data_IF_555784199965
#
_entry.id   IF_555784199965
#
_cell.length_a   1.000
_cell.length_b   1.000
_cell.length_c   1.000
_cell.angle_alpha   90.00
_cell.angle_beta   90.00
_cell.angle_gamma   90.00
#
_symmetry.space_group_name_H-M   'P 1'
#
loop_
_entity.id
_entity.type
_entity.pdbx_description
1 polymer ?
#
# COMPACT_ATOMS: atom_id res chain seq x y z
N UNK A 1 1.32 -22.95 -3.25
CA UNK A 1 0.37 -21.91 -2.89
C UNK A 1 -0.20 -22.25 -1.49
N UNK A 2 1.02 -22.54 -0.84
CA UNK A 2 0.65 -23.73 0.25
C UNK A 2 0.01 -24.96 -0.04
N UNK A 3 -0.99 -25.35 0.81
CA UNK A 3 -1.98 -26.39 0.46
C UNK A 3 -3.36 -26.43 -0.45
N UNK A 4 -3.36 -25.50 -1.28
CA UNK A 4 -4.33 -25.17 -2.79
C UNK A 4 -3.13 -25.78 -4.13
N UNK A 5 -4.72 -26.82 -4.67
CA UNK A 5 -4.42 -27.36 -5.72
C UNK A 5 -5.10 -25.76 -7.11
N UNK A 6 -3.87 -25.57 -7.64
CA UNK A 6 -5.26 -24.80 -8.73
C UNK A 6 -5.34 -25.96 -10.17
N UNK A 7 -6.74 -25.65 -10.24
CA UNK A 7 -7.04 -26.56 -11.75
C UNK A 7 -6.74 -25.87 -13.18
N UNK A 8 -6.56 -26.66 -14.06
CA UNK A 8 -6.03 -25.64 -15.01
C UNK A 8 -7.92 -25.16 -15.22
N UNK A 9 -8.29 -23.53 -16.19
CA UNK A 9 -9.35 -22.90 -16.05
C UNK A 9 -9.92 -22.15 -14.66
N UNK A 10 -8.70 -22.37 -13.58
CA UNK A 10 -9.21 -21.95 -12.40
C UNK A 10 -9.37 -20.38 -12.21
N UNK A 11 -10.20 -19.67 -11.73
CA UNK A 11 -9.66 -17.96 -11.86
C UNK A 11 -8.95 -17.54 -10.65
N UNK A 12 -7.70 -17.10 -10.64
CA UNK A 12 -7.13 -16.66 -9.51
C UNK A 12 -7.05 -15.19 -9.43
N UNK A 13 -7.12 -14.94 -7.98
CA UNK A 13 -7.16 -13.25 -7.96
C UNK A 13 -5.97 -13.09 -6.71
N UNK A 14 -4.86 -12.17 -6.91
CA UNK A 14 -4.21 -11.40 -6.32
C UNK A 14 -4.72 -10.75 -5.37
N UNK A 15 -4.32 -10.55 -4.00
CA UNK A 15 -4.66 -9.80 -2.90
C UNK A 15 -3.43 -9.31 -2.46
N UNK A 16 -3.03 -8.24 -3.35
CA UNK A 16 -1.81 -7.88 -2.74
C UNK A 16 -1.69 -7.21 -1.44
N UNK A 17 -2.64 -6.41 -0.91
CA UNK A 17 -3.02 -5.90 0.02
C UNK A 17 -2.89 -6.88 1.65
N UNK A 18 -3.38 -8.32 1.33
CA UNK A 18 -3.23 -9.02 2.03
C UNK A 18 -1.78 -10.05 2.22
N UNK A 19 -1.08 -10.18 1.17
CA UNK A 19 0.11 -10.22 1.26
C UNK A 19 0.86 -9.93 1.94
N UNK A 20 0.76 -8.21 1.68
CA UNK A 20 1.76 -7.47 2.74
C UNK A 20 1.02 -7.56 3.88
N UNK A 21 0.34 -8.20 4.49
CA UNK A 21 0.12 -8.34 6.18
C UNK A 21 -0.01 -9.76 6.18
N UNK A 22 0.76 -10.86 5.66
CA UNK A 22 0.74 -11.78 5.97
C UNK A 22 1.24 -12.37 7.81
N UNK A 23 1.10 -12.72 8.38
CA UNK A 23 1.65 -12.71 9.64
C UNK A 23 2.80 -13.49 9.76
N UNK A 24 3.10 -14.53 8.94
CA UNK A 24 4.16 -15.59 8.55
C UNK A 24 5.66 -14.61 7.71
N UNK A 25 4.96 -13.33 7.66
CA UNK A 25 6.06 -12.74 6.87
C UNK A 25 6.42 -11.49 7.83
N UNK A 26 5.68 -10.48 7.95
CA UNK A 26 5.50 -9.64 8.79
C UNK A 26 4.97 -9.40 9.86
N UNK A 27 5.94 -9.19 10.81
CA UNK A 27 5.52 -9.13 12.75
C UNK A 27 4.39 -7.66 12.77
N UNK A 28 3.32 -8.40 13.52
CA UNK A 28 2.76 -7.18 13.83
C UNK A 28 2.12 -6.05 12.41
N UNK A 29 1.53 -7.29 11.42
CA UNK A 29 1.25 -7.03 10.23
C UNK A 29 0.06 -5.67 9.70
N UNK A 30 -0.58 -5.43 11.06
CA UNK A 30 -1.21 -4.36 10.81
C UNK A 30 -0.67 -2.87 11.82
N UNK A 31 0.08 -2.96 12.23
CA UNK A 31 1.08 -1.70 12.32
C UNK A 31 1.68 -1.25 11.11
N UNK A 32 1.58 0.12 11.08
CA UNK A 32 2.40 0.88 10.26
C UNK A 32 3.51 1.65 10.74
N UNK A 33 4.73 0.89 10.17
CA UNK A 33 5.66 1.10 10.96
C UNK A 33 6.55 1.51 9.64
N UNK A 34 6.75 2.64 9.49
CA UNK A 34 8.21 3.54 8.89
C UNK A 34 9.52 3.01 8.85
N UNK A 35 10.03 2.30 10.36
CA UNK A 35 11.07 2.09 10.50
C UNK A 35 11.39 0.37 10.31
N UNK A 36 10.23 0.07 9.54
CA UNK A 36 10.42 -1.54 9.76
C UNK A 36 10.99 -1.89 8.57
N UNK A 37 12.34 -3.20 9.38
CA UNK A 37 13.02 -3.69 8.39
C UNK A 37 13.17 -5.54 9.11
N UNK A 38 13.39 -6.16 7.96
CA UNK A 38 13.52 -6.21 6.70
C UNK A 38 11.64 -5.95 6.36
N UNK A 39 11.67 -5.11 4.89
CA UNK A 39 10.45 -5.15 4.28
C UNK A 39 10.09 -5.94 3.05
N UNK A 40 9.88 -7.02 3.34
CA UNK A 40 9.68 -8.05 1.75
C UNK A 40 8.55 -7.24 1.30
N UNK A 41 8.03 -6.51 1.07
CA UNK A 41 6.30 -6.12 0.88
C UNK A 41 6.46 -6.48 -1.08
N UNK A 42 5.52 -6.86 -1.61
CA UNK A 42 4.81 -7.26 -3.19
C UNK A 42 4.15 -5.91 -3.77
N UNK A 43 4.24 -4.77 -2.75
CA UNK A 43 3.22 -3.83 -3.46
C UNK A 43 3.43 -3.21 -4.73
N UNK A 44 5.22 -3.40 -5.72
CA UNK A 44 5.25 -3.10 -7.01
C UNK A 44 5.33 -4.57 -7.64
N UNK A 45 4.50 -6.00 -7.48
CA UNK A 45 4.70 -7.35 -7.57
C UNK A 45 5.76 -7.63 -7.47
N UNK A 46 6.61 -8.68 -8.17
CA UNK A 46 7.75 -9.52 -8.29
C UNK A 46 7.69 -9.93 -9.71
N UNK A 47 9.24 -10.24 -9.35
CA UNK A 47 9.43 -11.26 -11.02
C UNK A 47 9.58 -10.56 -12.28
N UNK A 48 9.48 -11.05 -13.17
CA UNK A 48 9.35 -10.94 -14.56
C UNK A 48 8.38 -9.58 -14.45
N UNK A 49 7.38 -9.29 -13.58
CA UNK A 49 6.29 -8.52 -13.99
C UNK A 49 6.52 -7.48 -12.79
N UNK A 50 7.79 -7.26 -12.31
CA UNK A 50 8.02 -5.91 -11.42
C UNK A 50 7.27 -4.28 -11.95
N UNK A 51 6.71 -3.91 -11.52
CA UNK A 51 6.27 -2.33 -11.70
C UNK A 51 7.16 -1.61 -12.52
N UNK A 52 7.35 -1.39 -13.27
CA UNK A 52 8.17 -0.74 -14.68
C UNK A 52 8.41 0.47 -13.79
N UNK A 53 7.69 1.84 -13.29
CA UNK A 53 7.47 2.67 -12.73
C UNK A 53 8.09 2.70 -10.88
N UNK A 54 8.72 1.34 -10.88
CA UNK A 54 8.66 1.68 -8.97
C UNK A 54 9.57 2.70 -8.68
N UNK A 55 10.70 2.70 -9.66
CA UNK A 55 11.69 3.55 -9.47
C UNK A 55 11.07 5.29 -9.03
N UNK A 56 10.14 5.47 -10.15
CA UNK A 56 9.56 6.77 -10.44
C UNK A 56 9.03 7.15 -9.57
N UNK A 57 8.04 6.08 -9.16
CA UNK A 57 6.70 5.74 -7.74
C UNK A 57 7.80 6.24 -6.26
N UNK A 58 8.78 6.04 -6.06
CA UNK A 58 9.75 6.07 -4.72
C UNK A 58 10.08 7.52 -4.57
N UNK A 59 10.53 8.25 -6.11
CA UNK A 59 11.28 8.98 -5.67
C UNK A 59 10.20 10.52 -5.89
N UNK A 60 8.80 9.98 -6.74
CA UNK A 60 8.01 10.84 -6.12
C UNK A 60 7.20 11.33 -4.81
N UNK A 61 7.18 10.03 -4.17
CA UNK A 61 6.53 9.42 -3.28
C UNK A 61 7.53 10.21 -1.70
N UNK A 62 9.05 10.14 -2.29
CA UNK A 62 9.86 11.14 -1.17
C UNK A 62 10.05 12.38 -1.26
N UNK A 63 9.76 12.94 -2.66
CA UNK A 63 9.72 14.73 -2.55
C UNK A 63 8.24 15.11 -2.22
N UNK A 64 7.37 14.34 -2.88
CA UNK A 64 6.02 14.49 -1.64
C UNK A 64 6.09 14.92 -0.64
N UNK A 65 6.33 13.56 0.06
CA UNK A 65 6.32 13.00 1.67
C UNK A 65 7.63 14.38 2.06
N UNK A 66 8.60 14.79 2.06
CA UNK A 66 9.43 15.48 2.37
C UNK A 66 9.10 16.86 1.95
N UNK A 67 8.03 17.22 0.80
CA UNK A 67 7.54 19.27 0.68
C UNK A 67 6.49 18.74 1.43
N UNK A 68 5.38 17.91 2.06
CA UNK A 68 4.72 18.26 2.83
C UNK A 68 5.57 18.40 4.30
N UNK A 69 5.90 17.21 4.77
CA UNK A 69 6.89 17.46 6.35
C UNK A 69 7.07 18.90 6.46
N UNK A 70 7.95 19.60 5.04
CA UNK A 70 8.91 20.87 5.56
C UNK A 70 7.77 22.03 5.23
N UNK A 71 6.89 21.81 4.71
CA UNK A 71 5.77 22.89 4.45
C UNK A 71 4.62 22.90 5.40
N UNK A 72 4.35 21.87 5.78
CA UNK A 72 2.75 21.77 6.20
C UNK A 72 2.96 20.91 7.30
N UNK A 73 4.06 21.25 9.12
CA UNK A 73 4.11 20.39 9.40
C UNK A 73 2.88 19.90 10.36
N UNK A 74 2.27 21.06 10.79
CA UNK A 74 0.64 20.66 11.29
C UNK A 74 -0.78 20.02 9.91
N UNK A 75 0.25 19.64 9.31
CA UNK A 75 -0.86 18.56 8.33
C UNK A 75 -1.56 17.46 9.45
N UNK A 76 -3.00 17.48 9.27
CA UNK A 76 -4.24 16.16 9.88
C UNK A 76 -4.75 16.06 9.18
N UNK A 77 -5.49 14.63 8.94
CA UNK A 77 -6.42 14.57 8.90
C UNK A 77 -7.87 14.79 9.54
N UNK A 78 -8.56 15.79 8.77
CA UNK A 78 -9.96 16.46 9.15
C UNK A 78 -11.38 15.07 9.67
N UNK A 79 -11.44 14.14 9.33
CA UNK A 79 -12.27 13.19 9.61
C UNK A 79 -11.80 12.14 10.06
N UNK A 80 -12.83 11.20 10.93
CA UNK A 80 -12.69 9.77 11.29
C UNK A 80 -12.99 9.20 10.03
N UNK A 81 -14.20 9.41 9.22
CA UNK A 81 -14.76 8.88 8.72
C UNK A 81 -14.43 9.33 6.84
N UNK A 82 -13.80 7.97 6.43
CA UNK A 82 -13.30 8.07 5.36
C UNK A 82 -14.35 7.00 4.36
N UNK A 83 -14.76 7.73 3.32
CA UNK A 83 -15.48 7.34 1.97
C UNK A 83 -14.36 6.41 0.74
N UNK A 84 -14.27 5.11 0.55
CA UNK A 84 -13.88 4.69 -0.91
C UNK A 84 -14.58 4.55 -2.25
N UNK A 85 -14.06 5.08 -2.61
CA UNK A 85 -14.50 4.21 -4.55
C UNK A 85 -15.04 2.63 -4.35
N UNK A 86 -16.39 2.57 -4.89
CA UNK A 86 -16.71 0.97 -4.84
C UNK A 86 -15.82 0.04 -5.80
N UNK A 87 -14.54 -0.03 -5.81
CA UNK A 87 -13.90 -0.92 -6.32
C UNK A 87 -13.10 -1.99 -5.81
N UNK A 88 -12.82 -3.25 -6.42
CA UNK A 88 -12.58 -5.03 -6.15
C UNK A 88 -11.22 -4.57 -6.50
N UNK A 89 -10.48 -3.57 -7.40
CA UNK A 89 -9.10 -3.67 -7.72
C UNK A 89 -8.03 -2.65 -6.72
N UNK A 90 -8.99 -1.44 -6.63
CA UNK A 90 -7.82 -0.46 -6.48
C UNK A 90 -8.69 -0.34 -4.88
N UNK A 91 -8.14 -0.39 -3.66
CA UNK A 91 -9.08 0.69 -2.45
C UNK A 91 -8.70 2.09 -2.60
N UNK A 92 -9.33 3.26 -3.12
CA UNK A 92 -8.89 4.76 -3.33
C UNK A 92 -9.98 5.23 -2.52
N UNK A 93 -9.83 6.49 -1.76
CA UNK A 93 -10.47 7.30 -0.86
C UNK A 93 -11.20 8.10 -2.36
N UNK A 94 -12.75 8.95 -2.13
CA UNK A 94 -12.84 9.49 -2.78
C UNK A 94 -12.46 10.91 -2.63
N UNK A 95 -11.96 11.05 -1.06
CA UNK A 95 -11.60 12.41 -1.03
C UNK A 95 -10.81 11.88 0.21
N UNK A 96 -9.77 12.80 0.81
CA UNK A 96 -9.25 13.14 2.00
C UNK A 96 -8.92 14.71 2.16
N UNK A 97 -9.93 14.64 3.34
CA UNK A 97 -10.27 16.04 3.94
C UNK A 97 -8.87 16.42 4.59
N UNK A 98 -8.56 17.53 5.16
CA UNK A 98 -7.31 17.80 5.86
C UNK A 98 -7.20 18.80 6.22
N UNK A 99 -6.46 19.09 7.11
CA UNK A 99 -6.14 20.60 7.41
C UNK A 99 -4.69 20.80 8.06
N UNK A 100 -4.29 22.29 8.03
CA UNK A 100 -2.92 22.72 8.41
C UNK A 100 -2.89 24.06 9.16
N UNK A 101 -2.01 24.08 10.11
CA UNK A 101 -1.63 25.76 10.41
C UNK A 101 -0.36 25.74 10.79
#
# INVERSE_FOLDING_TARGET
>A
MRDKVMRKDDRIRWFISSANRDPNVFTEPDKFDITRQPNPHVAFGNGVHHCLGATLARVEGQEVFKALAERLPGLTVATEELEYHPSITFRSLKSLPVTWQ
#
